data_IF_350104114567
#
_entry.id   IF_350104114567
#
_cell.length_a   1.000
_cell.length_b   1.000
_cell.length_c   1.000
_cell.angle_alpha   90.00
_cell.angle_beta   90.00
_cell.angle_gamma   90.00
#
_symmetry.space_group_name_H-M   'P 1'
#
loop_
_entity.id
_entity.type
_entity.pdbx_description
1 polymer ?
#
# COMPACT_ATOMS: atom_id res chain seq x y z
N UNK A 1 -6.08 27.64 -17.04
CA UNK A 1 -5.24 27.21 -15.94
C UNK A 1 -4.42 26.85 -15.85
N UNK A 2 -3.11 26.49 -15.35
CA UNK A 2 -1.73 26.05 -14.87
C UNK A 2 -2.13 25.10 -13.91
N UNK A 3 -1.69 23.64 -14.38
CA UNK A 3 -2.10 22.59 -13.39
C UNK A 3 -0.29 22.28 -13.06
N UNK A 4 -0.30 21.94 -11.72
CA UNK A 4 0.77 21.29 -11.06
C UNK A 4 0.73 19.94 -10.98
N UNK A 5 1.18 19.19 -12.11
CA UNK A 5 1.00 17.96 -12.03
C UNK A 5 2.15 16.82 -10.96
N UNK A 6 2.36 16.24 -10.08
CA UNK A 6 3.47 15.77 -9.20
C UNK A 6 3.24 14.26 -9.32
N UNK A 7 4.14 13.70 -9.36
CA UNK A 7 4.27 12.28 -9.34
C UNK A 7 3.30 11.91 -7.66
N UNK A 8 2.37 10.56 -7.83
CA UNK A 8 2.10 10.23 -6.90
C UNK A 8 2.96 9.75 -5.46
N UNK A 9 3.10 9.83 -4.36
CA UNK A 9 4.09 9.28 -3.40
C UNK A 9 3.15 7.63 -3.45
N UNK A 10 3.81 6.91 -2.65
CA UNK A 10 3.56 5.37 -2.90
C UNK A 10 1.61 5.22 -2.03
N UNK A 11 1.62 5.92 -1.01
CA UNK A 11 0.35 6.11 -0.15
C UNK A 11 -0.46 6.04 -0.75
N UNK A 12 -0.43 7.41 -1.77
CA UNK A 12 -1.81 8.26 -2.53
C UNK A 12 -1.99 7.15 -3.69
N UNK A 13 -1.03 6.40 -4.04
CA UNK A 13 -1.53 5.13 -4.76
C UNK A 13 -3.07 4.09 -4.78
N UNK A 14 -2.85 3.88 -3.53
CA UNK A 14 -4.31 3.23 -2.68
C UNK A 14 -5.54 3.97 -3.36
N UNK A 15 -5.64 5.49 -3.38
CA UNK A 15 -6.90 6.09 -3.81
C UNK A 15 -6.95 5.71 -5.15
N UNK A 16 -6.17 5.86 -5.87
CA UNK A 16 -6.06 5.84 -7.41
C UNK A 16 -6.88 4.82 -8.61
N UNK A 17 -7.60 3.90 -7.42
CA UNK A 17 -8.49 2.48 -7.06
C UNK A 17 -9.81 2.87 -6.91
N UNK A 18 -10.64 1.90 -6.80
CA UNK A 18 -12.20 2.69 -6.49
C UNK A 18 -11.94 1.85 -5.12
N UNK A 19 -12.46 2.42 -4.28
CA UNK A 19 -12.30 2.81 -2.79
C UNK A 19 -13.82 1.77 -2.23
N UNK A 20 -14.32 1.50 -0.81
CA UNK A 20 -15.41 1.45 -0.12
C UNK A 20 -16.05 2.62 -0.03
N UNK A 21 -17.10 2.77 0.05
CA UNK A 21 -18.47 3.51 0.27
C UNK A 21 -18.13 4.74 1.45
N UNK A 22 -17.57 4.04 2.15
CA UNK A 22 -17.16 4.26 3.77
C UNK A 22 -15.60 4.84 3.41
N UNK A 23 -14.54 4.87 2.80
CA UNK A 23 -13.44 5.26 2.59
C UNK A 23 -13.36 6.84 1.69
N UNK A 24 -14.34 6.41 0.61
CA UNK A 24 -15.23 7.13 0.00
C UNK A 24 -15.53 8.72 0.48
N UNK A 25 -16.70 8.18 1.65
CA UNK A 25 -17.21 9.02 2.47
C UNK A 25 -16.05 9.99 3.10
N UNK A 26 -14.73 9.38 3.93
CA UNK A 26 -14.18 10.14 4.81
C UNK A 26 -12.94 10.61 3.60
N UNK A 27 -12.31 10.09 2.76
CA UNK A 27 -11.54 10.91 1.81
C UNK A 27 -12.27 12.14 1.33
N UNK A 28 -13.57 12.55 1.03
CA UNK A 28 -14.04 13.00 0.45
C UNK A 28 -14.10 13.00 -0.91
N UNK A 29 -14.65 11.92 -1.54
CA UNK A 29 -14.23 11.15 -3.28
C UNK A 29 -15.98 11.40 -3.42
N UNK A 30 -15.71 12.43 -4.48
CA UNK A 30 -16.15 13.00 -5.54
C UNK A 30 -16.99 12.10 -6.51
N UNK A 31 -16.04 11.03 -7.07
CA UNK A 31 -16.40 10.94 -8.20
C UNK A 31 -15.09 10.12 -9.07
N UNK A 32 -15.16 9.55 -10.20
CA UNK A 32 -14.28 9.21 -11.13
C UNK A 32 -14.07 9.02 -12.74
N UNK A 33 -13.29 9.77 -13.26
CA UNK A 33 -13.64 9.83 -14.57
C UNK A 33 -12.59 8.80 -15.17
N UNK A 34 -12.92 7.93 -16.17
CA UNK A 34 -12.45 6.95 -17.14
C UNK A 34 -12.28 6.97 -18.28
N UNK A 35 -11.37 6.41 -18.81
CA UNK A 35 -11.17 6.77 -20.61
C UNK A 35 -10.48 6.10 -20.85
N UNK A 36 -11.07 5.95 -22.78
CA UNK A 36 -9.70 5.50 -23.44
C UNK A 36 -9.17 6.39 -24.62
N UNK A 37 -8.28 6.22 -25.37
CA UNK A 37 -7.95 7.01 -26.63
C UNK A 37 -8.57 6.16 -28.29
N UNK A 38 -9.28 5.12 -27.99
CA UNK A 38 -9.68 4.30 -28.86
C UNK A 38 -8.69 3.85 -29.78
N UNK A 39 -8.66 2.90 -30.89
CA UNK A 39 -8.09 2.33 -31.60
C UNK A 39 -6.43 3.74 -32.33
N UNK A 40 -7.33 4.55 -32.97
CA UNK A 40 -6.28 5.31 -33.53
C UNK A 40 -5.47 6.20 -32.54
N UNK A 41 -5.63 5.87 -31.22
CA UNK A 41 -4.64 6.36 -30.09
C UNK A 41 -5.30 8.21 -29.69
N UNK A 42 -6.08 8.80 -30.80
CA UNK A 42 -6.84 10.12 -30.80
C UNK A 42 -8.24 10.26 -30.57
N UNK A 43 -8.36 9.27 -30.26
CA UNK A 43 -10.11 9.71 -29.68
C UNK A 43 -9.82 9.89 -28.06
N UNK A 44 -10.89 10.43 -27.63
CA UNK A 44 -11.31 10.52 -25.69
C UNK A 44 -12.64 10.59 -25.63
N UNK A 45 -12.36 9.07 -25.13
CA UNK A 45 -13.84 8.34 -24.98
C UNK A 45 -14.03 8.24 -23.25
N UNK A 46 -14.67 8.99 -22.84
CA UNK A 46 -14.95 8.81 -20.92
C UNK A 46 -16.54 8.55 -20.90
N UNK A 47 -16.32 7.86 -19.31
CA UNK A 47 -17.27 7.26 -18.85
C UNK A 47 -17.27 8.56 -17.36
N UNK A 48 -18.08 9.24 -16.59
CA UNK A 48 -18.06 9.42 -15.30
C UNK A 48 -19.11 8.59 -14.28
N UNK A 49 -18.04 8.02 -13.47
CA UNK A 49 -18.73 7.58 -11.94
C UNK A 49 -18.98 7.83 -10.85
N UNK A 50 -19.97 8.37 -10.37
CA UNK A 50 -20.42 8.84 -8.86
C UNK A 50 -19.58 8.29 -7.80
N UNK A 51 -19.33 8.97 -6.62
CA UNK A 51 -19.17 8.80 -5.61
C UNK A 51 -20.13 8.92 -4.55
N UNK A 52 -20.15 9.25 -3.12
CA UNK A 52 -21.06 9.03 -2.33
C UNK A 52 -22.42 10.72 -2.69
N UNK A 53 -22.12 11.27 -3.83
CA UNK A 53 -22.56 12.01 -4.36
C UNK A 53 -22.51 13.82 -3.70
N UNK A 54 -22.68 13.55 -2.04
CA UNK A 54 -22.76 14.99 -1.61
C UNK A 54 -21.49 15.68 -1.81
N UNK A 55 -20.29 15.51 -2.44
CA UNK A 55 -19.59 16.74 -2.87
C UNK A 55 -19.23 17.21 -4.44
N UNK A 56 -20.17 16.27 -4.76
CA UNK A 56 -20.24 16.66 -6.20
C UNK A 56 -21.13 18.29 -6.45
N UNK A 57 -20.27 19.42 -6.41
CA UNK A 57 -21.03 20.52 -6.20
C UNK A 57 -21.00 21.05 -7.75
N UNK A 58 -22.06 22.38 -7.93
CA UNK A 58 -21.89 23.15 -9.06
C UNK A 58 -20.27 23.46 -9.58
N UNK A 59 -19.85 24.09 -8.41
CA UNK A 59 -18.59 24.89 -8.02
C UNK A 59 -17.79 23.54 -8.68
N UNK A 60 -17.48 22.31 -8.14
CA UNK A 60 -16.53 21.20 -8.60
C UNK A 60 -17.07 21.09 -10.16
N UNK A 61 -18.05 20.83 -10.92
CA UNK A 61 -18.35 20.43 -11.83
C UNK A 61 -17.73 21.35 -13.25
N UNK A 62 -17.88 22.97 -12.61
CA UNK A 62 -16.96 24.11 -13.02
C UNK A 62 -15.50 23.84 -13.35
N UNK A 63 -14.93 23.53 -11.96
CA UNK A 63 -13.52 23.37 -11.71
C UNK A 63 -13.26 22.61 -12.70
N UNK A 64 -13.40 20.69 -12.60
CA UNK A 64 -13.75 19.50 -13.29
C UNK A 64 -13.28 19.90 -14.99
N UNK A 65 -14.20 20.63 -15.02
CA UNK A 65 -14.28 20.68 -16.67
C UNK A 65 -13.48 21.33 -16.62
N UNK A 66 -12.71 22.13 -16.13
CA UNK A 66 -11.21 22.99 -16.42
C UNK A 66 -10.11 22.37 -16.28
N UNK A 67 -10.31 21.48 -15.23
CA UNK A 67 -8.86 20.45 -15.32
C UNK A 67 -8.72 19.62 -16.84
N UNK A 68 -9.79 18.87 -16.46
CA UNK A 68 -10.27 18.10 -17.88
C UNK A 68 -9.73 18.37 -19.36
N UNK A 69 -10.45 19.85 -19.61
CA UNK A 69 -9.91 20.24 -20.58
C UNK A 69 -8.37 20.92 -21.07
N UNK A 70 -7.96 21.40 -19.54
CA UNK A 70 -6.65 21.57 -19.77
C UNK A 70 -5.66 20.34 -20.25
N UNK A 71 -5.77 19.21 -19.65
CA UNK A 71 -5.27 18.00 -19.82
C UNK A 71 -5.32 17.48 -20.92
N UNK A 72 -7.05 17.81 -21.77
CA UNK A 72 -6.79 17.62 -23.58
C UNK A 72 -5.95 18.73 -24.31
N UNK A 73 -5.42 20.00 -23.46
CA UNK A 73 -4.81 20.64 -24.88
C UNK A 73 -3.82 20.05 -25.33
N UNK A 74 -3.01 20.56 -26.50
CA UNK A 74 -2.03 19.47 -27.11
C UNK A 74 -0.71 19.50 -26.19
N UNK A 75 0.12 18.37 -25.40
CA UNK A 75 1.16 18.04 -25.20
C UNK A 75 0.22 17.77 -23.72
N UNK A 76 -0.67 17.78 -23.24
CA UNK A 76 -1.29 17.08 -22.00
C UNK A 76 -1.89 15.65 -22.09
N UNK A 77 -1.93 15.44 -20.98
CA UNK A 77 -2.08 13.68 -20.85
C UNK A 77 -3.05 13.17 -21.30
N UNK A 78 -3.94 14.29 -21.81
CA UNK A 78 -5.27 13.90 -22.55
C UNK A 78 -5.53 14.22 -23.76
N UNK A 79 -4.23 14.63 -24.63
CA UNK A 79 -4.53 14.77 -25.38
C UNK A 79 -4.24 13.76 -26.62
N UNK A 80 -3.68 12.48 -26.50
CA UNK A 80 -3.73 11.47 -27.11
C UNK A 80 -2.76 9.94 -26.23
N UNK A 81 -2.94 9.16 -27.08
CA UNK A 81 -2.27 7.82 -25.59
C UNK A 81 -0.65 8.14 -26.39
N UNK A 82 -0.20 8.50 -27.34
CA UNK A 82 0.83 9.14 -27.49
C UNK A 82 1.70 9.93 -26.94
N UNK A 83 0.94 11.36 -26.64
CA UNK A 83 1.12 12.47 -25.87
C UNK A 83 1.63 11.82 -24.28
N UNK A 84 0.33 11.21 -23.70
CA UNK A 84 0.68 10.10 -22.65
C UNK A 84 1.54 9.41 -22.31
N UNK A 85 1.87 8.64 -23.51
CA UNK A 85 3.38 7.89 -23.29
C UNK A 85 4.26 8.72 -23.28
N UNK A 86 4.27 9.97 -23.82
CA UNK A 86 5.89 10.17 -23.98
C UNK A 86 5.83 11.11 -22.31
N UNK A 87 4.84 11.49 -22.06
CA UNK A 87 4.61 12.22 -20.93
C UNK A 87 4.97 10.84 -19.33
N UNK A 88 4.72 9.58 -19.31
CA UNK A 88 4.82 8.74 -18.83
C UNK A 88 6.52 7.99 -18.74
N UNK A 89 7.07 8.07 -19.86
CA UNK A 89 8.30 7.86 -20.31
C UNK A 89 9.73 9.46 -19.42
N UNK A 90 8.47 10.73 -19.85
CA UNK A 90 9.56 11.80 -19.01
C UNK A 90 9.61 11.84 -17.55
N UNK A 91 8.37 11.00 -16.95
CA UNK A 91 8.59 10.83 -15.44
C UNK A 91 8.12 9.39 -14.94
N UNK A 92 9.43 8.51 -15.13
CA UNK A 92 9.35 7.28 -15.51
C UNK A 92 9.47 6.68 -13.32
N UNK A 93 9.42 7.93 -12.94
CA UNK A 93 9.69 7.71 -11.22
C UNK A 93 8.14 7.49 -10.63
N UNK A 94 7.17 7.93 -11.67
CA UNK A 94 5.69 7.85 -11.48
C UNK A 94 5.04 6.44 -12.06
N UNK A 95 5.82 5.75 -12.35
CA UNK A 95 5.52 4.33 -12.44
C UNK A 95 5.66 3.05 -11.84
N UNK A 96 4.59 2.45 -11.39
CA UNK A 96 4.91 1.45 -10.58
C UNK A 96 4.07 0.31 -11.00
N UNK A 97 4.04 -1.08 -10.71
CA UNK A 97 3.37 -1.95 -10.67
C UNK A 97 2.06 -2.27 -10.51
N UNK A 98 1.19 -2.13 -11.47
CA UNK A 98 -0.71 -2.13 -11.31
C UNK A 98 -0.99 -3.31 -11.33
N UNK A 99 -2.28 -3.69 -11.32
CA UNK A 99 -2.84 -4.92 -10.86
C UNK A 99 -2.75 -5.77 -12.58
N UNK A 100 -2.24 -5.35 -13.45
CA UNK A 100 -1.91 -6.27 -14.63
C UNK A 100 -1.07 -5.51 -15.70
N UNK A 101 -0.65 -4.34 -15.43
CA UNK A 101 0.68 -3.74 -16.23
C UNK A 101 1.58 -2.79 -15.44
N UNK A 102 2.32 -2.38 -16.04
CA UNK A 102 3.00 -1.31 -15.63
C UNK A 102 2.03 0.15 -15.59
N UNK A 103 1.52 0.53 -14.46
CA UNK A 103 0.65 1.63 -14.52
C UNK A 103 1.64 3.34 -14.15
N UNK A 104 1.03 4.46 -13.89
CA UNK A 104 1.62 5.47 -13.44
C UNK A 104 0.58 6.70 -13.40
N UNK A 105 1.29 7.13 -12.18
CA UNK A 105 0.37 7.90 -10.80
C UNK A 105 1.06 9.62 -10.92
N UNK A 106 -0.16 10.10 -11.09
CA UNK A 106 -0.01 11.40 -11.06
C UNK A 106 -1.21 12.19 -9.96
N UNK A 107 -0.92 13.04 -8.91
CA UNK A 107 -1.61 14.05 -8.54
C UNK A 107 -1.73 15.39 -8.81
N UNK A 108 -2.43 15.95 -9.12
CA UNK A 108 -2.97 17.46 -9.39
C UNK A 108 -4.13 18.18 -8.21
N UNK A 109 -3.28 19.10 -7.74
CA UNK A 109 -3.65 19.92 -6.84
C UNK A 109 -4.37 21.46 -7.39
N UNK A 110 -5.68 21.20 -7.08
CA UNK A 110 -6.47 22.93 -6.91
C UNK A 110 -6.64 23.51 -5.42
N UNK A 111 -7.43 24.68 -5.56
CA UNK A 111 -7.45 25.09 -4.25
C UNK A 111 -8.41 24.17 -3.70
N UNK A 112 -9.00 23.78 -4.04
CA UNK A 112 -10.13 22.87 -3.20
C UNK A 112 -10.41 21.13 -3.32
N UNK A 113 -9.50 20.73 -4.39
CA UNK A 113 -9.77 19.34 -5.02
C UNK A 113 -8.39 18.93 -5.40
N UNK A 114 -8.14 17.40 -5.26
CA UNK A 114 -7.09 16.63 -5.06
C UNK A 114 -7.35 15.55 -6.45
N UNK A 115 -6.60 15.43 -7.18
CA UNK A 115 -7.39 15.01 -8.28
C UNK A 115 -5.84 13.80 -8.52
N UNK A 116 -6.33 12.27 -8.57
CA UNK A 116 -5.20 11.06 -8.80
C UNK A 116 -5.46 10.63 -9.99
N UNK A 117 -4.69 10.48 -10.70
CA UNK A 117 -4.71 10.66 -12.05
C UNK A 117 -3.57 8.84 -12.22
N UNK A 118 -4.38 7.66 -12.75
CA UNK A 118 -4.02 6.49 -12.57
C UNK A 118 -3.98 6.53 -14.81
N UNK A 119 -2.88 6.05 -15.43
CA UNK A 119 -2.79 5.71 -16.69
C UNK A 119 -1.93 4.37 -16.93
N UNK A 120 -2.13 3.78 -18.06
CA UNK A 120 -1.20 3.00 -18.74
C UNK A 120 -1.42 3.48 -20.22
N UNK A 121 -0.71 2.90 -20.83
CA UNK A 121 -0.42 3.19 -22.26
C UNK A 121 -0.79 1.97 -23.49
N UNK A 122 -1.43 1.07 -23.27
CA UNK A 122 -1.55 -0.23 -23.79
C UNK A 122 -2.68 -0.10 -24.42
N UNK A 123 -2.57 -0.84 -25.61
CA UNK A 123 -3.83 -0.76 -26.72
C UNK A 123 -4.88 -1.45 -25.62
N UNK A 124 -6.14 -1.02 -26.06
CA UNK A 124 -7.77 -2.37 -25.38
C UNK A 124 -8.24 -1.95 -24.20
N UNK A 125 -8.23 -1.19 -23.28
CA UNK A 125 -8.43 -1.03 -21.93
C UNK A 125 -8.48 0.74 -21.75
N UNK A 126 -9.60 1.00 -20.73
CA UNK A 126 -9.30 2.06 -20.32
C UNK A 126 -7.69 2.61 -19.99
N UNK A 127 -7.55 3.70 -20.58
CA UNK A 127 -6.09 3.85 -20.79
C UNK A 127 -5.41 4.64 -19.32
N UNK A 128 -7.08 5.57 -19.06
CA UNK A 128 -6.85 6.59 -17.88
C UNK A 128 -8.38 6.67 -16.55
N UNK A 129 -7.94 6.67 -15.10
CA UNK A 129 -8.64 6.86 -14.21
C UNK A 129 -7.97 8.38 -13.41
N UNK A 130 -9.18 9.38 -13.37
CA UNK A 130 -8.55 10.61 -12.64
C UNK A 130 -9.75 10.37 -11.38
N UNK A 131 -9.64 10.16 -10.12
CA UNK A 131 -9.90 10.17 -9.40
C UNK A 131 -10.19 11.63 -8.36
N UNK A 132 -11.40 11.85 -8.40
CA UNK A 132 -11.79 13.91 -7.67
C UNK A 132 -11.57 13.28 -5.97
N UNK A 133 -11.23 14.21 -5.61
CA UNK A 133 -11.46 14.49 -3.74
C UNK A 133 -11.78 15.50 -3.47
N UNK A 134 -12.23 15.75 -2.26
CA UNK A 134 -12.03 17.27 -1.58
C UNK A 134 -10.57 16.95 -0.77
N UNK A 135 -9.79 18.11 -1.66
CA UNK A 135 -8.20 17.91 -0.97
C UNK A 135 -8.22 17.90 0.58
N UNK A 136 -8.83 18.91 1.37
CA UNK A 136 -8.51 18.88 2.96
C UNK A 136 -9.05 17.44 3.61
N UNK A 137 -9.81 17.28 3.15
CA UNK A 137 -10.19 15.50 3.08
C UNK A 137 -9.59 14.48 3.15
N UNK A 138 -9.49 14.45 2.00
CA UNK A 138 -8.06 13.37 1.60
C UNK A 138 -6.56 13.33 2.36
N UNK A 139 -6.28 14.67 2.25
CA UNK A 139 -5.21 14.78 2.83
C UNK A 139 -4.47 14.89 4.56
N UNK A 140 -5.80 15.36 5.45
CA UNK A 140 -6.39 14.85 6.30
C UNK A 140 -6.24 13.19 6.76
N UNK A 141 -7.07 12.60 5.90
CA UNK A 141 -7.11 11.35 5.92
C UNK A 141 -5.70 10.20 5.58
N UNK A 142 -5.32 10.67 4.77
CA UNK A 142 -3.60 10.32 4.57
C UNK A 142 -3.03 10.20 5.64
N UNK A 143 -2.79 11.43 6.32
CA UNK A 143 -1.72 11.83 7.17
C UNK A 143 -2.47 11.00 8.45
N UNK A 144 -3.63 10.98 8.90
CA UNK A 144 -4.20 10.01 9.77
C UNK A 144 -3.50 8.66 9.74
N UNK A 145 -3.80 8.32 8.33
CA UNK A 145 -3.30 6.73 7.92
C UNK A 145 -1.99 6.32 8.14
N UNK A 146 -0.98 7.89 8.12
CA UNK A 146 0.28 7.29 8.20
C UNK A 146 0.38 6.51 9.62
N UNK A 147 -0.30 6.74 10.39
CA UNK A 147 0.13 5.73 11.84
C UNK A 147 0.08 5.09 11.78
N UNK A 148 -0.75 4.05 10.93
CA UNK A 148 -1.02 2.46 10.63
C UNK A 148 -2.05 2.14 11.12
N UNK A 149 -2.38 0.77 10.63
CA UNK A 149 -3.88 0.24 11.80
C UNK A 149 -3.33 -0.48 12.67
N UNK A 150 -3.75 -1.04 13.82
CA UNK A 150 -3.60 -1.16 14.89
C UNK A 150 -4.31 -2.20 14.92
N UNK A 151 -3.28 -3.26 15.32
CA UNK A 151 -3.98 -4.83 16.05
C UNK A 151 -4.09 -4.91 17.57
N UNK A 152 -4.98 -5.72 18.04
CA UNK A 152 -4.85 -5.66 19.65
C UNK A 152 -5.38 -6.90 20.26
N UNK A 153 -5.15 -7.24 21.49
CA UNK A 153 -5.69 -8.40 22.34
C UNK A 153 -7.30 -7.64 22.83
N UNK A 154 -7.49 -8.64 23.39
CA UNK A 154 -9.05 -8.02 23.71
C UNK A 154 -8.51 -7.28 25.10
N UNK A 155 -7.36 -7.60 25.71
CA UNK A 155 -6.86 -6.46 27.15
C UNK A 155 -6.56 -5.32 26.84
N UNK A 156 -6.80 -4.96 25.35
CA UNK A 156 -5.81 -3.86 24.87
C UNK A 156 -4.51 -3.90 24.60
N UNK A 157 -3.59 -4.71 25.06
CA UNK A 157 -2.27 -4.58 24.20
C UNK A 157 -2.42 -5.06 22.84
N UNK A 158 -1.24 -4.08 22.39
CA UNK A 158 -0.77 -3.82 20.79
C UNK A 158 0.03 -4.94 20.38
N UNK A 159 -0.48 -5.68 19.68
CA UNK A 159 0.11 -6.59 19.07
C UNK A 159 1.05 -6.56 18.10
N UNK A 160 0.99 -5.41 17.17
CA UNK A 160 1.54 -4.92 15.91
C UNK A 160 0.94 -3.40 15.47
N UNK A 161 1.71 -3.22 14.71
CA UNK A 161 1.05 -1.86 12.99
C UNK A 161 1.26 -2.66 12.23
N UNK A 162 0.48 -2.20 11.14
CA UNK A 162 0.63 -2.63 9.77
C UNK A 162 0.28 -1.15 8.75
N UNK A 163 0.64 -0.71 7.86
CA UNK A 163 0.54 0.80 6.55
C UNK A 163 -0.80 0.33 6.29
N UNK A 164 -1.18 1.15 5.54
CA UNK A 164 -2.45 1.18 5.15
C UNK A 164 -2.20 0.29 3.56
N UNK A 165 -2.90 -0.40 3.65
CA UNK A 165 -3.20 -1.13 2.34
C UNK A 165 -2.22 -2.68 2.65
N UNK A 166 -1.86 -2.70 3.79
CA UNK A 166 -0.82 -4.28 3.91
C UNK A 166 -1.90 -5.08 4.22
N UNK A 167 -1.45 -6.71 4.17
CA UNK A 167 -2.35 -7.72 4.59
C UNK A 167 -2.21 -7.99 5.83
N UNK A 168 -2.91 -8.93 6.34
CA UNK A 168 -2.28 -9.74 7.75
C UNK A 168 -3.35 -11.43 7.09
N UNK A 169 -2.55 -12.12 7.65
CA UNK A 169 -2.97 -13.65 7.69
C UNK A 169 -3.97 -14.03 8.70
N UNK A 170 -4.62 -14.27 9.05
CA UNK A 170 -5.47 -14.69 9.81
C UNK A 170 -5.47 -16.72 9.95
N UNK A 171 -4.83 -17.06 10.93
CA UNK A 171 -5.04 -18.45 11.23
C UNK A 171 -5.97 -19.35 11.86
N UNK A 172 -7.29 -19.73 11.44
CA UNK A 172 -8.31 -20.23 12.36
C UNK A 172 -7.82 -21.73 13.10
N UNK A 173 -8.68 -21.99 14.44
CA UNK A 173 -8.78 -23.29 14.81
C UNK A 173 -8.36 -24.55 14.20
N UNK A 174 -8.79 -24.57 12.92
CA UNK A 174 -9.18 -25.41 11.80
C UNK A 174 -8.15 -25.80 11.36
N UNK A 175 -7.31 -24.72 11.48
CA UNK A 175 -5.98 -24.37 10.49
C UNK A 175 -6.23 -23.90 9.29
N UNK A 176 -7.38 -22.95 8.63
CA UNK A 176 -7.61 -22.47 7.79
C UNK A 176 -7.17 -21.18 7.78
N UNK A 177 -6.22 -21.08 6.57
CA UNK A 177 -5.79 -19.49 6.49
C UNK A 177 -6.36 -18.52 5.50
N UNK A 178 -6.13 -17.46 6.03
CA UNK A 178 -7.33 -15.92 5.26
C UNK A 178 -6.15 -14.76 5.10
N UNK A 179 -5.60 -14.46 4.07
CA UNK A 179 -5.07 -13.66 3.61
C UNK A 179 -6.02 -12.42 3.32
N UNK A 180 -5.94 -11.33 4.31
CA UNK A 180 -6.88 -10.07 4.21
C UNK A 180 -5.96 -8.47 3.90
N UNK A 181 -6.12 -7.79 2.37
CA UNK A 181 -5.47 -6.75 2.59
C UNK A 181 -6.37 -5.53 3.43
N UNK A 182 -5.92 -4.80 4.26
CA UNK A 182 -6.42 -3.68 5.35
C UNK A 182 -6.37 -2.26 4.93
N UNK A 183 -7.59 -1.67 5.04
CA UNK A 183 -7.47 -0.30 4.65
C UNK A 183 -7.82 0.05 6.81
N UNK A 184 -6.94 1.30 6.42
CA UNK A 184 -7.38 2.22 7.49
C UNK A 184 -8.60 3.27 7.79
N UNK A 185 -9.07 3.12 8.28
CA UNK A 185 -10.81 3.77 8.78
C UNK A 185 -10.60 5.39 9.16
N UNK A 186 -10.05 4.84 11.07
CA UNK A 186 -9.56 5.64 12.28
C UNK A 186 -8.95 4.43 12.88
N UNK A 187 -8.38 5.26 14.09
CA UNK A 187 -7.87 4.77 14.97
C UNK A 187 -8.45 3.39 15.63
N UNK A 188 -9.53 2.80 15.48
CA UNK A 188 -10.41 2.21 16.11
C UNK A 188 -11.34 1.20 15.11
N UNK A 189 -11.36 1.94 14.24
CA UNK A 189 -12.08 1.29 12.64
C UNK A 189 -10.54 0.59 11.85
N UNK A 190 -10.93 -0.49 10.98
CA UNK A 190 -10.20 -0.99 9.74
C UNK A 190 -11.11 -1.56 8.63
N UNK A 191 -10.77 -1.41 7.46
CA UNK A 191 -11.52 -2.32 6.64
C UNK A 191 -10.58 -3.22 6.33
N UNK A 192 -11.64 -4.92 6.42
CA UNK A 192 -10.96 -6.20 5.92
C UNK A 192 -11.12 -6.63 4.62
N UNK A 193 -10.26 -6.60 3.84
CA UNK A 193 -10.88 -7.20 2.55
C UNK A 193 -11.22 -5.94 1.36
N UNK A 194 -12.30 -6.52 0.49
CA UNK A 194 -12.96 -6.14 -0.51
C UNK A 194 -14.20 -5.67 -0.45
N UNK A 195 -14.74 -4.89 0.46
CA UNK A 195 -16.41 -4.84 0.01
C UNK A 195 -17.01 -4.07 1.37
N UNK A 196 -18.65 -3.76 1.10
CA UNK A 196 -19.32 -3.17 2.35
C UNK A 196 -19.39 -4.18 3.36
N UNK A 197 -18.56 -4.74 3.65
CA UNK A 197 -19.57 -5.65 4.85
C UNK A 197 -17.55 -5.84 5.62
N UNK A 198 -16.72 -5.63 5.24
CA UNK A 198 -15.46 -5.82 5.78
C UNK A 198 -15.31 -4.51 6.88
N UNK A 199 -15.67 -3.77 7.19
CA UNK A 199 -15.59 -2.60 8.23
C UNK A 199 -15.86 -2.91 9.91
N UNK A 200 -14.29 -2.99 10.72
CA UNK A 200 -14.64 -3.91 11.76
C UNK A 200 -14.31 -2.57 13.10
N UNK A 201 -14.52 -2.79 13.86
CA UNK A 201 -13.97 -1.87 15.22
C UNK A 201 -12.74 -3.09 15.44
N UNK A 202 -11.51 -2.49 16.00
CA UNK A 202 -10.52 -3.35 16.44
C UNK A 202 -10.47 -3.86 17.45
N UNK A 203 -11.41 -4.06 18.48
CA UNK A 203 -11.75 -4.81 19.59
C UNK A 203 -12.55 -5.67 19.18
N UNK A 204 -14.26 -5.41 18.25
CA UNK A 204 -14.44 -6.82 17.74
C UNK A 204 -13.96 -7.56 16.81
N UNK A 205 -12.82 -7.62 16.28
CA UNK A 205 -11.46 -8.36 15.43
C UNK A 205 -10.92 -8.94 16.97
N UNK A 206 -10.28 -8.29 17.33
CA UNK A 206 -9.73 -8.82 18.41
C UNK A 206 -10.35 -10.33 19.68
N UNK A 207 -11.83 -10.08 19.41
CA UNK A 207 -12.69 -10.88 20.48
C UNK A 207 -12.96 -12.09 19.19
N UNK A 208 -13.28 -11.54 18.40
CA UNK A 208 -13.79 -12.71 17.60
C UNK A 208 -12.67 -13.84 17.08
N UNK A 209 -11.12 -13.26 17.26
CA UNK A 209 -10.25 -14.32 17.48
C UNK A 209 -9.80 -15.35 18.21
N UNK A 210 -10.26 -14.25 19.19
CA UNK A 210 -10.30 -14.96 20.89
C UNK A 210 -10.47 -16.30 21.03
N UNK A 211 -12.58 -16.10 20.33
CA UNK A 211 -13.13 -17.27 20.67
C UNK A 211 -13.50 -18.03 19.65
N UNK A 212 -12.99 -17.71 18.48
CA UNK A 212 -12.90 -18.66 17.43
C UNK A 212 -11.58 -19.51 17.57
N UNK A 213 -10.42 -19.00 18.45
CA UNK A 213 -9.15 -19.66 18.82
C UNK A 213 -8.03 -19.41 18.11
N UNK A 214 -8.67 -17.75 16.67
CA UNK A 214 -7.78 -17.95 15.70
C UNK A 214 -6.24 -17.25 16.12
N UNK A 215 -5.78 -16.88 15.43
CA UNK A 215 -4.05 -16.27 15.26
C UNK A 215 -4.09 -15.19 14.20
N UNK A 216 -3.52 -13.56 14.48
CA UNK A 216 -3.05 -12.92 13.21
C UNK A 216 -1.64 -12.38 13.20
N UNK A 217 -1.00 -12.19 12.18
CA UNK A 217 -0.11 -12.16 11.72
C UNK A 217 0.09 -10.78 10.79
N UNK A 218 0.76 -10.09 10.57
CA UNK A 218 1.77 -9.23 9.42
C UNK A 218 1.71 -9.81 8.41
N UNK A 219 1.63 -9.33 7.24
CA UNK A 219 2.03 -9.49 5.81
C UNK A 219 2.51 -8.17 5.46
N UNK A 220 3.71 -7.30 5.64
CA UNK A 220 4.38 -6.10 5.39
C UNK A 220 3.94 -6.68 4.06
N UNK A 221 3.90 -5.34 3.27
CA UNK A 221 4.48 -4.83 1.82
C UNK A 221 6.01 -4.43 1.96
N UNK A 222 6.20 -3.95 2.57
CA UNK A 222 8.08 -3.93 3.17
C UNK A 222 8.65 -5.12 3.04
N UNK A 223 8.21 -6.67 2.91
CA UNK A 223 9.03 -7.35 3.64
C UNK A 223 9.03 -8.40 2.01
N UNK A 224 9.76 -8.81 2.01
CA UNK A 224 9.98 -9.42 0.45
C UNK A 224 9.44 -11.11 0.50
N UNK A 225 8.87 -11.06 -0.35
CA UNK A 225 7.90 -12.75 -0.27
C UNK A 225 9.03 -14.20 0.89
N UNK A 226 9.84 -14.21 -0.06
CA UNK A 226 11.48 -14.78 0.26
C UNK A 226 12.54 -14.21 0.61
N UNK A 227 13.14 -14.23 1.45
CA UNK A 227 14.80 -14.05 1.18
C UNK A 227 15.76 -15.23 1.43
N UNK A 228 16.85 -14.93 1.55
CA UNK A 228 18.16 -16.31 1.79
C UNK A 228 18.76 -15.44 3.12
N UNK A 229 18.84 -16.61 4.03
CA UNK A 229 19.39 -16.54 5.04
C UNK A 229 20.65 -17.69 5.64
N UNK A 230 21.15 -17.09 7.07
CA UNK A 230 22.55 -18.08 7.43
C UNK A 230 21.63 -18.76 8.39
N UNK A 231 21.68 -20.19 9.22
CA UNK A 231 20.82 -20.54 9.80
C UNK A 231 22.10 -20.52 11.40
N UNK A 232 21.15 -19.79 12.14
CA UNK A 232 22.13 -20.00 13.85
C UNK A 232 22.49 -20.86 14.16
N UNK A 233 23.87 -21.58 14.81
CA UNK A 233 24.60 -22.50 15.29
C UNK A 233 25.73 -22.95 14.05
N UNK A 234 24.81 -23.02 12.64
CA UNK A 234 25.69 -24.05 11.81
C UNK A 234 26.38 -22.92 10.62
N UNK A 235 25.82 -21.70 10.48
CA UNK A 235 25.59 -21.45 9.17
C UNK A 235 25.59 -21.69 7.58
N UNK A 236 24.62 -22.63 7.79
CA UNK A 236 24.45 -23.34 6.27
C UNK A 236 23.06 -22.35 5.70
N UNK A 237 22.84 -22.45 4.48
CA UNK A 237 21.71 -21.68 3.50
C UNK A 237 20.53 -21.99 4.12
N UNK A 238 19.95 -21.10 4.22
CA UNK A 238 18.57 -21.24 4.61
C UNK A 238 17.55 -20.82 3.53
N UNK A 239 16.03 -20.70 3.58
CA UNK A 239 15.27 -20.12 2.57
C UNK A 239 14.30 -19.75 3.65
N UNK A 240 14.26 -18.37 3.96
CA UNK A 240 13.10 -17.83 4.82
C UNK A 240 12.08 -17.56 3.81
N UNK A 241 10.40 -17.72 4.22
CA UNK A 241 8.93 -17.16 3.38
C UNK A 241 8.64 -16.38 4.69
N UNK A 242 7.80 -15.17 3.48
CA UNK A 242 7.12 -14.53 4.91
C UNK A 242 6.06 -14.95 5.07
N UNK A 243 5.59 -14.79 6.70
CA UNK A 243 4.59 -15.45 7.42
C UNK A 243 4.43 -16.66 7.45
N UNK A 244 5.79 -17.67 7.37
CA UNK A 244 5.87 -18.81 7.96
C UNK A 244 7.02 -19.08 8.89
N UNK A 245 6.39 -20.14 9.86
CA UNK A 245 7.57 -19.93 11.05
C UNK A 245 8.28 -20.93 10.59
N UNK A 246 10.07 -20.62 11.19
CA UNK A 246 10.80 -21.50 10.83
C UNK A 246 11.42 -21.32 9.33
N UNK A 247 12.13 -22.56 8.94
CA UNK A 247 12.95 -22.05 7.66
C UNK A 247 12.53 -23.64 7.01
N UNK A 248 13.05 -23.28 5.69
CA UNK A 248 13.09 -24.19 4.35
C UNK A 248 14.87 -23.94 3.80
N UNK A 249 14.72 -25.93 3.95
CA UNK A 249 15.99 -26.50 2.83
C UNK A 249 16.16 -25.36 1.91
N UNK A 250 17.53 -25.95 1.47
CA UNK A 250 18.36 -25.23 0.21
C UNK A 250 18.91 -26.23 -0.03
N UNK A 251 19.06 -26.64 -1.86
CA UNK A 251 20.04 -27.02 -2.31
C UNK A 251 20.93 -26.74 -2.81
N UNK A 252 21.38 -25.64 -2.22
CA UNK A 252 22.67 -24.79 -2.60
C UNK A 252 23.78 -25.71 -1.12
N UNK A 253 24.94 -26.01 -1.72
CA UNK A 253 25.86 -26.71 -0.92
C UNK A 253 26.88 -26.04 -0.08
N UNK A 254 27.21 -27.05 1.25
CA UNK A 254 27.32 -25.85 2.28
C UNK A 254 29.19 -25.60 2.25
N UNK A 255 29.10 -24.29 1.73
CA UNK A 255 30.50 -23.96 1.03
C UNK A 255 31.58 -23.53 2.53
N UNK A 256 30.64 -23.56 3.86
CA UNK A 256 31.54 -22.79 4.89
C UNK A 256 30.97 -21.72 5.58
N UNK A 257 31.24 -21.36 6.62
CA UNK A 257 30.02 -20.07 7.16
C UNK A 257 30.45 -18.80 6.48
N UNK A 258 31.65 -18.31 5.87
CA UNK A 258 32.34 -17.22 5.30
C UNK A 258 31.21 -17.20 3.93
N UNK A 259 31.65 -18.25 3.03
CA UNK A 259 31.49 -18.56 1.80
C UNK A 259 30.03 -18.27 1.67
N UNK A 260 28.90 -19.37 2.77
CA UNK A 260 27.53 -19.25 2.45
C UNK A 260 26.89 -17.67 3.40
N UNK A 261 27.93 -16.84 4.05
CA UNK A 261 27.33 -15.61 3.39
C UNK A 261 27.53 -14.44 2.91
N UNK A 262 28.72 -14.39 2.22
CA UNK A 262 28.71 -14.11 1.04
C UNK A 262 27.78 -14.09 -0.04
N UNK A 263 28.03 -15.84 -0.47
CA UNK A 263 26.79 -15.80 -1.76
C UNK A 263 25.03 -15.62 -0.75
N UNK A 264 25.12 -15.22 0.17
CA UNK A 264 23.43 -15.19 0.89
C UNK A 264 23.37 -13.56 0.00
N UNK A 265 24.17 -12.84 0.98
CA UNK A 265 24.28 -10.91 0.20
C UNK A 265 24.17 -11.07 -0.94
N UNK A 266 24.86 -11.92 -1.69
CA UNK A 266 24.69 -11.07 -3.09
C UNK A 266 23.46 -11.83 -4.04
N UNK A 267 22.64 -12.67 -3.22
CA UNK A 267 21.77 -13.75 -3.65
C UNK A 267 20.81 -12.52 -3.56
N UNK A 268 20.33 -12.46 -2.20
CA UNK A 268 19.53 -11.43 -2.11
C UNK A 268 19.61 -9.63 -2.29
N UNK A 269 20.73 -9.34 -2.65
CA UNK A 269 20.75 -7.82 -3.41
C UNK A 269 20.11 -8.42 -5.35
N UNK A 270 20.94 -9.25 -5.56
CA UNK A 270 20.07 -9.52 -6.95
C UNK A 270 18.45 -9.70 -6.36
N UNK A 271 17.79 -10.08 -5.75
CA UNK A 271 16.56 -10.12 -5.68
C UNK A 271 15.82 -8.55 -4.84
N UNK A 272 16.72 -7.98 -4.95
CA UNK A 272 15.97 -6.22 -4.34
C UNK A 272 16.13 -6.63 -2.58
N UNK A 273 16.75 -7.39 -1.99
CA UNK A 273 16.50 -7.97 -0.67
C UNK A 273 17.42 -6.87 0.19
N UNK A 274 17.32 -6.07 1.06
CA UNK A 274 18.24 -4.77 1.51
C UNK A 274 18.55 -6.04 2.90
N UNK A 275 19.66 -5.31 3.43
CA UNK A 275 20.20 -6.50 4.93
C UNK A 275 18.75 -6.31 5.97
N UNK A 276 18.41 -5.28 6.16
CA UNK A 276 17.12 -4.96 7.42
C UNK A 276 16.40 -5.45 7.14
N UNK A 277 15.65 -5.77 5.60
CA UNK A 277 14.65 -6.47 5.25
C UNK A 277 14.97 -8.17 5.54
N UNK A 278 16.23 -8.51 5.05
CA UNK A 278 16.56 -10.27 5.62
C UNK A 278 16.63 -10.45 6.90
N UNK A 279 17.14 -9.41 7.72
CA UNK A 279 17.31 -9.58 9.01
C UNK A 279 15.84 -9.72 9.29
N UNK A 280 14.67 -8.96 9.45
CA UNK A 280 13.50 -9.05 9.73
C UNK A 280 13.04 -10.35 9.42
N UNK A 281 13.37 -11.17 8.58
CA UNK A 281 12.61 -11.91 7.81
C UNK A 281 12.95 -13.50 8.68
N UNK A 282 14.59 -13.50 9.33
CA UNK A 282 14.89 -13.95 9.97
C UNK A 282 14.36 -14.40 11.38
N UNK A 283 14.34 -12.26 11.91
CA UNK A 283 13.70 -12.77 13.04
C UNK A 283 11.92 -13.24 13.17
N UNK A 284 11.15 -12.89 11.87
CA UNK A 284 9.68 -13.08 12.16
C UNK A 284 10.25 -14.31 11.83
N UNK A 285 10.47 -15.40 11.49
CA UNK A 285 10.01 -16.93 10.86
C UNK A 285 11.15 -17.63 12.52
N UNK A 286 11.63 -16.87 13.20
CA UNK A 286 12.06 -17.30 14.53
C UNK A 286 11.50 -17.36 15.67
N UNK A 287 10.91 -15.78 16.25
CA UNK A 287 10.21 -14.79 17.26
C UNK A 287 9.06 -15.07 16.67
N UNK A 288 8.61 -14.72 15.80
CA UNK A 288 7.26 -14.48 15.17
C UNK A 288 6.94 -13.04 14.61
N UNK A 289 6.43 -13.30 13.74
CA UNK A 289 6.01 -11.76 12.27
C UNK A 289 5.48 -10.61 12.90
N UNK A 290 4.40 -10.66 14.23
CA UNK A 290 4.11 -9.95 15.61
C UNK A 290 5.36 -8.77 16.34
N UNK A 291 6.17 -9.68 16.04
CA UNK A 291 7.42 -8.83 16.66
C UNK A 291 7.83 -7.79 16.04
N UNK A 292 8.00 -6.74 17.07
CA UNK A 292 8.98 -5.55 16.36
C UNK A 292 10.24 -6.25 15.55
N UNK A 293 10.69 -6.66 15.87
CA UNK A 293 12.17 -7.55 15.17
C UNK A 293 11.62 -7.81 14.02
N UNK A 294 10.62 -8.41 13.38
CA UNK A 294 9.78 -8.58 12.13
C UNK A 294 9.64 -7.55 11.27
N UNK A 295 10.16 -6.74 11.53
CA UNK A 295 9.65 -4.64 10.83
C UNK A 295 10.98 -4.46 10.51
N UNK A 296 11.35 -4.35 9.27
CA UNK A 296 12.36 -3.79 8.74
C UNK A 296 12.90 -2.41 9.08
N UNK A 297 11.73 -1.42 9.65
CA UNK A 297 12.28 0.12 9.89
C UNK A 297 12.89 -0.38 11.46
N UNK A 298 12.86 -1.83 12.29
CA UNK A 298 13.64 -1.54 13.52
C UNK A 298 15.26 -1.91 13.47
N UNK A 299 15.71 -1.90 11.92
CA UNK A 299 16.97 -2.45 11.48
C UNK A 299 17.79 -0.75 11.05
N UNK A 300 18.85 -1.15 10.93
CA UNK A 300 20.18 0.03 10.35
C UNK A 300 20.02 -0.75 9.46
N UNK A 301 20.94 0.39 7.84
CA UNK A 301 21.42 -0.45 6.77
C UNK A 301 22.06 -1.31 6.41
N UNK A 302 22.86 -1.84 7.76
CA UNK A 302 23.64 -3.04 7.81
C UNK A 302 22.85 -4.18 8.38
N UNK A 303 21.43 -3.99 8.59
CA UNK A 303 20.99 -5.42 9.06
C UNK A 303 20.94 -5.27 10.82
N UNK A 304 21.54 -4.50 11.37
CA UNK A 304 21.51 -4.64 12.83
C UNK A 304 20.40 -3.71 13.41
N UNK A 305 19.75 -4.35 14.57
CA UNK A 305 18.55 -3.45 15.99
C UNK A 305 19.24 -2.67 15.97
N UNK A 306 18.08 -1.35 15.66
CA UNK A 306 18.22 -0.01 16.09
C UNK A 306 17.70 -0.18 17.86
N UNK A 307 17.82 0.45 18.64
CA UNK A 307 17.02 0.74 20.13
C UNK A 307 15.67 1.70 19.68
N UNK A 308 14.89 0.67 20.46
CA UNK A 308 13.63 1.02 20.22
C UNK A 308 13.31 2.42 20.09
N UNK A 309 12.87 3.47 19.56
CA UNK A 309 12.49 4.43 19.72
C UNK A 309 11.35 4.80 20.99
N UNK A 310 11.96 5.12 22.04
CA UNK A 310 10.26 5.52 22.70
C UNK A 310 9.40 6.62 22.28
N UNK A 311 8.64 6.08 21.89
CA UNK A 311 7.54 6.63 21.34
C UNK A 311 7.06 7.43 22.58
N UNK A 312 7.61 9.03 22.25
CA UNK A 312 6.31 9.62 23.65
C UNK A 312 5.42 9.48 24.10
N UNK A 313 4.89 9.00 25.39
CA UNK A 313 3.85 8.96 26.09
C UNK A 313 2.86 10.18 26.27
N UNK A 314 3.09 11.18 24.95
CA UNK A 314 2.55 12.93 24.97
C UNK A 314 1.37 13.62 24.60
N UNK A 315 0.58 11.94 24.03
CA UNK A 315 -0.80 12.38 23.65
C UNK A 315 -2.16 11.66 24.28
N UNK A 316 -1.89 11.69 25.39
CA UNK A 316 -3.08 11.33 26.48
C UNK A 316 -3.40 12.60 27.08
N UNK A 317 -4.59 13.68 26.89
CA UNK A 317 -4.63 14.74 27.50
C UNK A 317 -4.53 15.82 26.24
N UNK A 318 -6.21 15.67 25.78
CA UNK A 318 -7.19 16.27 26.67
C UNK A 318 -8.29 16.08 26.10
N UNK A 319 -9.18 14.97 26.63
CA UNK A 319 -10.89 14.40 26.54
C UNK A 319 -11.54 15.56 27.65
N UNK A 320 -11.93 16.80 27.47
CA UNK A 320 -13.02 17.23 28.07
C UNK A 320 -14.10 17.72 27.07
#
# INVERSE_FOLDING_TARGET
MELEIQTMQPGERLYAYRQSKQLEGQTGGVGYLRGDFGRSGRGFFTTWEDGPGRYKTGAFRQEFDRVVNTLRQPGGLFSGRSEMERFCQDHADAGFDGNYCREYGFRINTQQYSYLLRCHTDPGDYNFYLFAYVAEHLDWHMENAKRGIRFITPDYKELFRILDGDKIRITWSDGERVERTCRYIDDCHLELGRGTGGIRHICQLAEQLRQNGGTVIPLRSSLPEQCYGLLPGTGGIILVKKGETGFFKTDIPDMGREENRALVLETNEKLGVSRAQAAAMLAGSMFGWQTQAADPCSYDEQGRMTAPKQRSQKERGEAR
#
